data_IF_501313176269
#
_entry.id   IF_501313176269
#
_cell.length_a   1.000
_cell.length_b   1.000
_cell.length_c   1.000
_cell.angle_alpha   90.00
_cell.angle_beta   90.00
_cell.angle_gamma   90.00
#
_symmetry.space_group_name_H-M   'P 1'
#
loop_
_entity.id
_entity.type
_entity.pdbx_description
1 polymer ?
#
# COMPACT_ATOMS: atom_id res chain seq x y z
N UNK A 1 24.62 1.67 5.38
CA UNK A 1 24.48 0.23 6.28
C UNK A 1 25.38 0.98 7.64
N UNK A 2 25.12 0.39 8.56
CA UNK A 2 25.20 0.70 9.72
C UNK A 2 25.73 -0.26 10.90
N UNK A 3 27.07 0.24 11.75
CA UNK A 3 27.69 -0.54 12.58
C UNK A 3 26.92 -0.41 13.74
N UNK A 4 25.66 -0.83 14.62
CA UNK A 4 25.15 -1.10 15.76
C UNK A 4 26.08 -1.37 17.06
N UNK A 5 26.46 -2.03 16.97
CA UNK A 5 27.06 -2.80 18.53
C UNK A 5 28.33 -1.99 19.30
N UNK A 6 28.53 -0.94 18.68
CA UNK A 6 29.66 0.27 19.04
C UNK A 6 31.26 -0.09 18.97
N UNK A 7 31.12 -1.83 18.06
CA UNK A 7 32.58 -2.31 17.87
C UNK A 7 33.17 -2.15 17.11
N UNK A 8 34.49 -1.76 16.26
CA UNK A 8 35.22 -2.16 15.28
C UNK A 8 34.73 -2.82 14.38
N UNK A 9 34.21 -2.91 13.27
CA UNK A 9 34.20 -4.22 12.30
C UNK A 9 35.17 -4.16 11.20
N UNK A 10 36.30 -5.20 10.95
CA UNK A 10 37.40 -4.99 9.88
C UNK A 10 36.97 -6.05 9.10
N UNK A 11 36.98 -5.95 7.62
CA UNK A 11 37.01 -6.83 6.51
C UNK A 11 35.60 -7.59 6.46
N UNK A 12 34.69 -6.16 6.79
CA UNK A 12 33.02 -6.48 6.63
C UNK A 12 32.87 -6.70 4.97
N UNK A 13 32.33 -7.91 4.83
CA UNK A 13 31.96 -8.16 3.37
C UNK A 13 30.57 -8.88 2.96
N UNK A 14 30.27 -8.08 2.41
CA UNK A 14 28.47 -8.19 1.18
C UNK A 14 28.61 -8.39 0.58
N UNK A 15 28.19 -9.45 0.09
CA UNK A 15 27.60 -10.31 -1.50
C UNK A 15 26.24 -10.49 -1.66
N UNK A 16 25.54 -9.71 -2.44
CA UNK A 16 24.39 -9.84 -3.03
C UNK A 16 23.93 -10.44 -4.41
N UNK A 17 22.75 -11.10 -4.33
CA UNK A 17 23.01 -11.78 -5.60
C UNK A 17 24.04 -13.00 -6.78
N UNK A 18 24.05 -13.02 -7.22
CA UNK A 18 25.65 -13.54 -8.15
C UNK A 18 26.70 -12.81 -7.67
N UNK A 19 26.51 -11.55 -7.27
CA UNK A 19 27.69 -10.87 -7.25
C UNK A 19 27.79 -9.57 -7.18
N UNK A 20 28.74 -8.48 -6.38
CA UNK A 20 29.13 -6.92 -6.65
C UNK A 20 29.48 -7.10 -7.52
N UNK A 21 29.37 -6.44 -9.16
CA UNK A 21 30.23 -5.77 -10.30
C UNK A 21 30.86 -4.54 -9.57
N UNK A 22 30.63 -3.47 -9.29
CA UNK A 22 30.86 -1.91 -8.81
C UNK A 22 30.60 -1.72 -7.67
N UNK A 23 31.22 -0.86 -7.30
CA UNK A 23 30.88 -0.29 -5.69
C UNK A 23 31.26 1.24 -5.67
N UNK A 24 30.43 2.11 -5.35
CA UNK A 24 30.91 3.73 -5.27
C UNK A 24 30.32 3.56 -3.26
N UNK A 25 31.20 4.73 -2.70
CA UNK A 25 30.79 4.99 -0.93
C UNK A 25 29.94 6.24 -1.77
N UNK A 26 28.81 6.87 -1.38
CA UNK A 26 28.39 7.74 -1.47
C UNK A 26 27.62 8.63 0.25
N UNK A 27 27.29 9.45 0.35
CA UNK A 27 26.68 10.66 1.10
C UNK A 27 25.59 10.31 1.36
N UNK A 28 24.92 10.63 2.62
CA UNK A 28 23.62 10.69 3.11
C UNK A 28 22.58 11.04 1.94
N UNK A 29 23.06 12.06 1.27
CA UNK A 29 22.71 12.85 0.23
C UNK A 29 22.40 12.28 -1.11
N UNK A 30 23.43 10.76 -1.13
CA UNK A 30 23.40 10.08 -2.44
C UNK A 30 24.03 10.64 -3.16
N UNK A 31 24.70 11.72 -3.08
CA UNK A 31 25.92 12.29 -3.72
C UNK A 31 27.45 11.37 -3.46
N UNK A 32 28.23 11.28 -4.58
CA UNK A 32 29.16 10.22 -5.02
C UNK A 32 30.24 11.00 -3.71
N UNK A 33 30.64 10.31 -2.71
CA UNK A 33 31.86 10.13 -1.96
C UNK A 33 33.35 9.81 -2.02
N UNK A 34 33.54 8.85 -3.13
CA UNK A 34 34.23 8.27 -3.78
C UNK A 34 34.33 6.45 -4.43
N UNK A 35 35.36 6.18 -4.63
CA UNK A 35 35.15 4.63 -5.05
C UNK A 35 35.28 3.31 -3.66
N UNK A 36 34.78 2.40 -4.04
CA UNK A 36 34.52 1.65 -2.57
C UNK A 36 35.23 -0.17 -3.64
N UNK A 37 35.77 -0.60 -2.39
CA UNK A 37 36.32 -1.72 -2.90
C UNK A 37 34.97 -3.01 -3.26
N UNK A 38 35.70 -3.51 -4.52
CA UNK A 38 35.12 -5.22 -4.57
C UNK A 38 35.85 -6.04 -4.84
N UNK A 39 35.73 -7.19 -4.00
CA UNK A 39 37.01 -8.20 -3.93
C UNK A 39 36.09 -9.26 -4.47
N UNK A 40 36.33 -10.39 -5.38
CA UNK A 40 35.81 -11.51 -5.33
C UNK A 40 33.94 -11.69 -5.33
N UNK A 41 33.84 -10.65 -6.09
CA UNK A 41 32.07 -10.61 -6.45
C UNK A 41 31.49 -9.67 -5.01
N UNK A 42 32.22 -9.26 -3.83
CA UNK A 42 31.72 -8.94 -2.30
C UNK A 42 32.06 -7.03 -2.68
N UNK A 43 31.21 -6.42 -2.05
CA UNK A 43 31.72 -5.16 -1.09
C UNK A 43 32.88 -5.20 -0.27
N UNK A 44 33.70 -5.05 -0.17
CA UNK A 44 34.96 -4.86 1.15
C UNK A 44 35.15 -3.82 1.55
N UNK A 45 34.75 -3.79 3.31
CA UNK A 45 34.78 -2.05 3.87
C UNK A 45 35.19 -2.61 5.20
N UNK A 46 35.55 -1.59 6.03
CA UNK A 46 35.85 -1.72 7.61
C UNK A 46 34.92 -0.72 8.08
N UNK A 47 34.54 -0.60 9.37
CA UNK A 47 33.32 0.20 10.08
C UNK A 47 34.29 0.64 11.51
N UNK A 48 34.22 1.87 12.08
CA UNK A 48 34.63 2.19 13.01
C UNK A 48 33.38 1.98 14.14
N UNK A 49 33.32 1.67 15.40
CA UNK A 49 31.87 1.95 16.17
C UNK A 49 31.14 2.87 15.39
N UNK A 50 29.75 2.56 15.90
CA UNK A 50 28.85 3.39 15.26
C UNK A 50 28.86 4.21 13.82
N UNK A 51 29.31 3.47 13.20
CA UNK A 51 30.11 3.92 11.96
C UNK A 51 28.56 3.87 10.88
N UNK A 52 28.11 4.78 10.32
CA UNK A 52 27.42 4.79 9.01
C UNK A 52 27.78 5.00 7.65
N UNK A 53 27.71 4.15 6.65
CA UNK A 53 28.59 4.09 5.52
C UNK A 53 27.16 4.19 4.56
N UNK A 54 27.19 4.48 3.70
CA UNK A 54 26.19 4.92 2.49
C UNK A 54 26.96 4.18 1.26
N UNK A 55 26.28 2.85 0.18
CA UNK A 55 26.72 2.75 -1.02
C UNK A 55 25.82 2.58 -2.19
N UNK A 56 26.69 3.08 -3.49
CA UNK A 56 25.88 2.80 -4.69
C UNK A 56 26.61 1.40 -5.18
N UNK A 57 25.77 0.42 -5.21
CA UNK A 57 26.13 -0.78 -5.99
C UNK A 57 25.55 -1.42 -7.58
N UNK A 58 26.57 -1.76 -8.22
CA UNK A 58 26.01 -2.21 -9.39
C UNK A 58 26.20 -4.08 -9.38
N UNK A 59 24.95 -4.47 -9.40
CA UNK A 59 25.40 -6.36 -8.89
C UNK A 59 25.62 -6.74 -10.69
N UNK A 60 26.18 -7.60 -11.12
CA UNK A 60 26.37 -8.97 -11.53
C UNK A 60 25.50 -9.35 -12.19
N UNK A 61 24.98 -9.37 -13.14
CA UNK A 61 24.44 -9.72 -14.50
C UNK A 61 23.65 -11.01 -13.34
N UNK A 62 22.24 -11.16 -13.46
CA UNK A 62 21.62 -12.52 -13.01
C UNK A 62 21.85 -13.59 -13.75
N UNK A 63 21.85 -14.98 -12.69
CA UNK A 63 22.46 -16.07 -13.56
C UNK A 63 21.27 -16.66 -13.95
N UNK A 64 20.17 -16.20 -13.53
CA UNK A 64 18.69 -16.26 -14.19
C UNK A 64 17.61 -15.21 -14.36
N UNK A 65 17.14 -14.80 -15.21
CA UNK A 65 16.68 -13.78 -15.88
C UNK A 65 15.12 -14.18 -16.12
N UNK A 66 14.42 -13.99 -15.26
CA UNK A 66 12.66 -14.03 -15.54
C UNK A 66 12.23 -13.19 -16.68
N UNK A 67 11.28 -13.85 -17.23
CA UNK A 67 10.32 -13.69 -18.46
C UNK A 67 9.56 -12.25 -18.00
N UNK A 68 9.29 -11.45 -18.39
CA UNK A 68 8.20 -10.68 -17.69
C UNK A 68 6.73 -11.39 -17.57
N UNK A 69 5.73 -11.40 -16.68
CA UNK A 69 4.49 -11.73 -16.92
C UNK A 69 3.94 -11.18 -18.21
N UNK A 70 3.16 -12.20 -18.42
CA UNK A 70 1.71 -11.79 -19.41
C UNK A 70 0.41 -11.62 -18.44
N UNK A 71 0.49 -9.61 -18.34
CA UNK A 71 -0.58 -9.47 -17.79
C UNK A 71 -1.32 -8.60 -18.90
N UNK A 72 -2.94 -8.99 -18.57
CA UNK A 72 -3.87 -8.77 -19.56
C UNK A 72 -4.86 -8.07 -18.81
N UNK A 73 -5.94 -7.09 -18.65
CA UNK A 73 -6.46 -6.29 -17.95
C UNK A 73 -7.54 -7.11 -18.51
N UNK A 74 -8.43 -7.47 -17.51
CA UNK A 74 -9.85 -7.82 -17.82
C UNK A 74 -10.84 -6.71 -17.72
N UNK A 75 -11.91 -7.05 -18.83
CA UNK A 75 -12.84 -6.02 -18.57
C UNK A 75 -14.07 -6.33 -18.06
N UNK A 76 -14.62 -6.05 -17.22
CA UNK A 76 -15.06 -6.07 -16.10
C UNK A 76 -16.81 -5.09 -16.49
N UNK A 77 -18.40 -5.64 -16.04
CA UNK A 77 -19.47 -5.20 -16.22
C UNK A 77 -19.85 -4.33 -15.20
N UNK A 78 -19.14 -3.23 -15.05
CA UNK A 78 -19.42 -1.72 -14.21
C UNK A 78 -20.72 -1.44 -14.14
N UNK A 79 -21.00 -1.43 -12.93
CA UNK A 79 -22.65 -1.24 -12.48
C UNK A 79 -23.09 -0.02 -11.71
N UNK A 80 -21.43 0.74 -11.15
CA UNK A 80 -21.66 1.89 -10.32
C UNK A 80 -20.74 2.86 -10.97
N UNK A 81 -21.02 3.86 -10.46
CA UNK A 81 -19.86 5.59 -10.56
C UNK A 81 -19.00 5.87 -9.41
N UNK A 82 -17.80 5.19 -9.25
CA UNK A 82 -17.25 5.83 -7.88
C UNK A 82 -16.07 6.84 -8.67
N UNK A 83 -15.59 6.53 -9.66
CA UNK A 83 -14.94 8.05 -10.00
C UNK A 83 -15.70 9.38 -11.01
N UNK A 84 -15.43 10.61 -10.38
CA UNK A 84 -16.35 11.68 -10.43
C UNK A 84 -15.60 12.91 -11.16
N UNK A 85 -15.84 13.78 -11.61
CA UNK A 85 -15.17 15.16 -11.95
C UNK A 85 -15.27 15.76 -10.62
N UNK A 86 -14.43 17.08 -10.45
CA UNK A 86 -15.08 18.34 -9.49
C UNK A 86 -16.69 18.74 -9.86
N UNK A 87 -17.34 18.82 -8.89
CA UNK A 87 -19.10 19.15 -8.76
C UNK A 87 -20.00 18.10 -9.01
N UNK A 88 -19.33 16.69 -9.84
CA UNK A 88 -20.64 15.67 -10.17
C UNK A 88 -21.01 15.27 -9.16
N UNK A 89 -22.43 14.79 -9.15
CA UNK A 89 -23.05 14.53 -7.98
C UNK A 89 -22.70 12.44 -8.36
N UNK A 90 -21.78 12.05 -7.23
CA UNK A 90 -21.50 10.97 -7.22
C UNK A 90 -22.63 9.70 -6.43
N UNK A 91 -22.70 8.68 -7.54
CA UNK A 91 -23.60 7.27 -6.73
C UNK A 91 -22.92 7.18 -5.05
N UNK A 92 -21.97 7.40 -4.73
CA UNK A 92 -21.16 6.95 -3.46
C UNK A 92 -21.48 7.83 -2.35
N UNK A 93 -20.82 7.70 -1.26
CA UNK A 93 -20.74 8.83 -0.11
C UNK A 93 -19.67 9.33 -0.40
N UNK A 94 -18.82 8.52 -1.34
CA UNK A 94 -16.98 8.95 -1.10
C UNK A 94 -16.89 8.62 -2.62
N UNK A 95 -16.11 9.31 -3.84
CA UNK A 95 -15.76 8.91 -4.79
C UNK A 95 -14.39 9.65 -4.59
N UNK A 96 -13.64 9.03 -6.23
CA UNK A 96 -11.89 9.20 -6.11
C UNK A 96 -12.27 10.28 -7.22
N UNK A 97 -11.94 11.28 -7.02
CA UNK A 97 -11.44 12.19 -8.72
C UNK A 97 -10.76 12.35 -9.01
N UNK A 98 -11.11 12.59 -10.65
CA UNK A 98 -11.17 12.01 -12.10
C UNK A 98 -9.39 12.20 -12.27
N UNK A 99 -9.23 13.94 -12.09
CA UNK A 99 -8.10 13.93 -12.08
C UNK A 99 -6.92 13.37 -10.92
N UNK A 100 -7.73 12.44 -10.14
CA UNK A 100 -6.27 11.78 -9.07
C UNK A 100 -5.73 10.24 -9.81
N UNK A 101 -6.56 9.26 -10.86
CA UNK A 101 -6.68 8.47 -11.25
C UNK A 101 -6.47 8.51 -12.86
N UNK A 102 -5.19 8.12 -13.36
CA UNK A 102 -5.06 7.89 -14.77
C UNK A 102 -6.03 6.41 -15.44
N UNK A 103 -5.89 6.50 -16.48
CA UNK A 103 -6.61 5.21 -17.35
C UNK A 103 -5.70 4.11 -17.00
N UNK A 104 -4.23 3.92 -16.74
CA UNK A 104 -4.22 2.83 -15.79
C UNK A 104 -3.25 2.92 -14.34
N UNK A 105 -3.79 2.16 -13.43
CA UNK A 105 -2.78 1.89 -12.01
C UNK A 105 -1.61 0.82 -12.87
N UNK A 106 -0.57 0.89 -12.41
CA UNK A 106 -0.20 0.07 -12.00
C UNK A 106 0.68 -0.26 -10.28
N UNK A 107 0.33 -1.56 -10.34
CA UNK A 107 0.83 -1.41 -8.60
C UNK A 107 1.64 -3.06 -8.59
N UNK A 108 2.61 -3.64 -7.89
CA UNK A 108 3.52 -4.62 -7.50
C UNK A 108 3.48 -5.25 -9.14
N UNK A 109 3.28 -4.51 -10.46
CA UNK A 109 4.38 -4.66 -11.43
C UNK A 109 3.00 -5.47 -12.58
N UNK A 110 1.41 -5.19 -11.87
CA UNK A 110 0.20 -5.91 -12.25
C UNK A 110 -0.38 -4.51 -13.13
N UNK A 111 -0.55 -4.11 -14.74
CA UNK A 111 -1.10 -3.20 -14.89
C UNK A 111 -2.68 -3.39 -15.00
N UNK A 112 -3.02 -2.38 -14.08
CA UNK A 112 -5.28 -2.44 -13.88
C UNK A 112 -5.33 -1.39 -15.10
N UNK A 113 -6.20 -1.48 -16.06
CA UNK A 113 -6.87 -0.29 -16.61
C UNK A 113 -8.23 -0.15 -16.40
N UNK A 114 -8.15 1.07 -16.03
CA UNK A 114 -9.31 1.96 -14.98
C UNK A 114 -10.62 2.42 -16.06
N UNK A 115 -11.72 2.21 -16.18
CA UNK A 115 -12.81 2.42 -16.53
C UNK A 115 -13.01 4.44 -15.61
N UNK A 116 -13.50 5.06 -16.62
CA UNK A 116 -13.71 6.75 -16.45
C UNK A 116 -14.77 6.89 -16.84
N UNK A 117 -15.67 6.53 -17.86
CA UNK A 117 -16.85 7.34 -18.36
C UNK A 117 -18.49 6.67 -18.00
N UNK A 118 -19.11 7.08 -17.57
CA UNK A 118 -20.57 5.74 -17.34
C UNK A 118 -20.86 5.48 -15.73
N UNK A 119 -20.52 4.23 -15.71
CA UNK A 119 -20.25 3.27 -14.78
C UNK A 119 -18.59 2.95 -14.34
N UNK A 120 -17.93 2.84 -13.41
CA UNK A 120 -16.60 2.56 -13.86
C UNK A 120 -15.70 2.13 -12.58
N UNK A 121 -16.86 1.65 -12.18
CA UNK A 121 -16.30 -0.06 -10.95
C UNK A 121 -17.70 -0.52 -10.65
N UNK A 122 -17.28 -1.48 -10.30
CA UNK A 122 -18.20 -2.81 -10.09
C UNK A 122 -18.62 -3.04 -8.53
N UNK A 123 -19.57 -3.18 -8.54
CA UNK A 123 -20.04 -3.58 -7.15
C UNK A 123 -20.37 -5.28 -7.19
N UNK A 124 -19.83 -5.86 -6.29
CA UNK A 124 -20.01 -7.09 -6.29
C UNK A 124 -21.32 -7.61 -6.16
N UNK A 125 -22.28 -8.50 -7.25
CA UNK A 125 -23.62 -8.96 -6.91
C UNK A 125 -23.51 -10.03 -7.56
N UNK A 126 -22.71 -11.03 -7.56
CA UNK A 126 -22.92 -12.66 -7.90
C UNK A 126 -22.28 -12.58 -9.39
N UNK A 127 -21.48 -11.60 -9.83
CA UNK A 127 -20.84 -12.07 -11.26
C UNK A 127 -20.21 -12.76 -11.68
N UNK A 128 -20.51 -13.83 -12.63
CA UNK A 128 -19.41 -14.80 -12.83
C UNK A 128 -18.41 -13.90 -14.50
N UNK A 129 -17.04 -14.30 -14.15
CA UNK A 129 -16.15 -13.44 -14.67
C UNK A 129 -15.48 -14.92 -15.55
N UNK A 130 -15.27 -14.50 -17.02
CA UNK A 130 -15.00 -15.97 -17.95
C UNK A 130 -12.99 -15.26 -17.93
N UNK A 131 -12.50 -16.40 -17.56
CA UNK A 131 -11.38 -16.04 -18.01
C UNK A 131 -10.65 -16.88 -19.34
N UNK A 132 -9.24 -16.32 -19.49
CA UNK A 132 -8.75 -16.96 -20.66
C UNK A 132 -7.94 -18.47 -20.03
N UNK A 133 -8.12 -19.18 -21.40
CA UNK A 133 -7.26 -20.56 -21.00
C UNK A 133 -5.85 -20.64 -20.38
N UNK A 134 -5.12 -19.48 -20.24
CA UNK A 134 -3.85 -19.52 -20.47
C UNK A 134 -3.61 -18.81 -18.97
N UNK A 135 -4.56 -18.43 -18.16
CA UNK A 135 -4.55 -17.36 -17.46
C UNK A 135 -4.37 -18.61 -15.72
N UNK A 136 -3.94 -18.21 -15.33
CA UNK A 136 -3.06 -18.55 -14.05
C UNK A 136 -3.49 -18.34 -12.95
N UNK A 137 -3.50 -16.98 -12.68
CA UNK A 137 -4.00 -16.20 -11.51
C UNK A 137 -4.69 -14.97 -12.20
N UNK A 138 -5.91 -14.33 -11.61
CA UNK A 138 -6.59 -13.60 -11.29
C UNK A 138 -6.29 -12.22 -10.05
N UNK A 139 -6.28 -10.97 -10.66
CA UNK A 139 -5.72 -10.23 -9.94
C UNK A 139 -6.70 -8.87 -9.52
N UNK A 140 -7.50 -8.87 -8.66
CA UNK A 140 -8.76 -7.55 -8.33
C UNK A 140 -8.16 -6.54 -7.63
N UNK A 141 -7.90 -5.61 -8.18
CA UNK A 141 -8.10 -3.98 -7.20
C UNK A 141 -9.25 -3.92 -6.89
N UNK A 142 -9.65 -4.11 -5.61
CA UNK A 142 -10.71 -3.90 -4.85
C UNK A 142 -10.68 -3.40 -3.41
N UNK A 143 -11.66 -3.18 -2.54
CA UNK A 143 -11.91 -2.87 -1.20
C UNK A 143 -13.38 -2.77 -0.96
N UNK A 144 -14.01 -2.84 0.30
CA UNK A 144 -14.86 -2.67 1.18
C UNK A 144 -15.23 -1.25 1.56
N UNK A 145 -16.32 -1.42 2.68
CA UNK A 145 -16.64 -0.18 3.31
C UNK A 145 -15.93 -0.66 4.51
N UNK A 146 -15.82 -1.93 5.18
CA UNK A 146 -15.26 -2.58 6.82
C UNK A 146 -14.09 -3.45 6.08
N UNK A 147 -13.15 -3.63 7.17
CA UNK A 147 -12.77 -5.37 6.45
C UNK A 147 -13.78 -6.53 7.18
N UNK A 148 -13.68 -7.25 6.00
CA UNK A 148 -14.63 -8.59 6.14
C UNK A 148 -13.78 -9.46 4.88
N UNK A 149 -14.26 -10.88 4.91
CA UNK A 149 -14.03 -11.91 4.66
C UNK A 149 -15.22 -12.44 3.56
N UNK A 150 -14.79 -12.25 2.27
CA UNK A 150 -16.03 -13.02 1.28
C UNK A 150 -15.59 -14.20 0.74
N UNK A 151 -16.69 -15.06 0.50
CA UNK A 151 -16.33 -16.50 -0.43
C UNK A 151 -16.16 -16.07 -2.16
N UNK A 152 -15.19 -16.42 -2.39
CA UNK A 152 -14.74 -16.23 -4.15
C UNK A 152 -15.83 -17.83 -3.99
N UNK A 153 -15.53 -17.92 -5.63
CA UNK A 153 -16.07 -19.28 -6.38
C UNK A 153 -15.00 -19.23 -7.47
N UNK A 154 -13.96 -19.99 -7.01
CA UNK A 154 -13.20 -20.30 -8.32
C UNK A 154 -13.30 -21.87 -8.79
N UNK A 155 -13.42 -22.33 -10.25
CA UNK A 155 -13.34 -23.29 -10.37
C UNK A 155 -14.35 -24.49 -9.70
N UNK A 156 -15.68 -23.76 -9.61
CA UNK A 156 -16.52 -24.31 -8.61
C UNK A 156 -16.10 -25.15 -6.63
N UNK A 157 -14.93 -24.35 -6.50
CA UNK A 157 -14.58 -24.54 -5.06
C UNK A 157 -14.59 -22.44 -4.78
N UNK A 158 -15.25 -22.92 -3.19
CA UNK A 158 -15.16 -21.48 -2.54
C UNK A 158 -14.01 -21.32 -1.55
N UNK A 159 -13.54 -20.61 -2.35
CA UNK A 159 -12.35 -19.57 -1.58
C UNK A 159 -12.10 -18.07 -0.81
N UNK A 160 -12.22 -18.26 0.26
CA UNK A 160 -12.84 -17.26 1.44
C UNK A 160 -11.35 -16.30 1.63
N UNK A 161 -11.44 -14.95 1.61
CA UNK A 161 -10.49 -13.70 0.43
C UNK A 161 -10.86 -12.44 1.80
N UNK A 162 -9.92 -12.34 2.49
CA UNK A 162 -10.06 -10.76 3.21
C UNK A 162 -10.37 -9.67 2.07
N UNK A 163 -10.97 -8.69 2.24
CA UNK A 163 -11.15 -7.74 1.85
C UNK A 163 -11.00 -6.53 2.46
N UNK A 164 -10.50 -5.68 2.65
CA UNK A 164 -10.12 -4.54 3.16
C UNK A 164 -10.82 -3.15 2.77
N UNK A 165 -10.41 -2.68 4.32
CA UNK A 165 -11.12 -1.20 3.81
C UNK A 165 -11.20 -0.20 3.42
N UNK A 166 -11.46 0.31 2.78
CA UNK A 166 -11.47 1.51 1.61
C UNK A 166 -11.27 2.87 2.52
N UNK A 167 -11.76 3.03 3.86
CA UNK A 167 -11.99 4.15 4.35
C UNK A 167 -11.08 4.50 5.71
N UNK A 168 -10.50 3.09 6.23
CA UNK A 168 -9.63 2.60 7.29
C UNK A 168 -7.92 2.89 6.81
N UNK A 169 -7.29 3.54 7.54
CA UNK A 169 -5.68 3.76 7.10
C UNK A 169 -5.00 2.61 6.69
N UNK A 170 -4.27 2.59 5.75
CA UNK A 170 -3.24 1.49 5.58
C UNK A 170 -2.25 1.02 6.41
N UNK A 171 -1.79 2.30 7.51
CA UNK A 171 -1.12 2.45 8.57
C UNK A 171 -1.26 3.26 9.11
N UNK A 172 -0.96 3.37 10.85
CA UNK A 172 -1.09 4.14 11.37
C UNK A 172 -0.07 4.13 12.39
N UNK A 173 0.01 5.29 13.31
CA UNK A 173 0.86 5.23 14.73
C UNK A 173 0.26 6.11 15.95
N UNK A 174 0.85 5.37 17.27
CA UNK A 174 0.58 6.14 18.16
C UNK A 174 0.20 7.69 18.17
N UNK A 175 -1.21 7.89 18.42
CA UNK A 175 -2.01 9.12 18.64
C UNK A 175 -2.29 10.03 19.73
N UNK A 176 -1.40 9.29 20.89
CA UNK A 176 -1.85 9.92 22.34
C UNK A 176 -3.45 10.72 22.45
N UNK A 177 -3.54 11.79 21.79
CA UNK A 177 -4.41 12.52 21.60
C UNK A 177 -5.95 12.29 21.14
N UNK A 178 -5.66 11.24 20.18
CA UNK A 178 -6.90 10.50 19.42
C UNK A 178 -7.48 9.41 19.55
N UNK A 179 -6.57 9.00 20.85
CA UNK A 179 -6.64 7.66 21.66
C UNK A 179 -6.51 6.52 20.36
N UNK A 180 -5.81 6.86 19.04
CA UNK A 180 -5.03 6.39 18.01
C UNK A 180 -3.88 4.99 18.18
N UNK A 181 -4.12 3.60 17.86
CA UNK A 181 -3.37 3.35 18.28
C UNK A 181 -2.51 2.85 17.11
N UNK A 182 -1.31 2.65 16.76
CA UNK A 182 -0.42 2.09 15.66
C UNK A 182 -0.97 0.36 15.25
N UNK A 183 -1.58 0.71 13.72
CA UNK A 183 -1.84 -0.74 13.33
C UNK A 183 -1.46 -0.81 11.13
N UNK A 184 -1.20 -1.75 11.01
CA UNK A 184 -0.98 -2.09 9.60
C UNK A 184 -1.89 -2.78 8.78
N UNK A 185 -2.46 -2.76 8.25
CA UNK A 185 -3.64 -3.11 7.64
C UNK A 185 -2.83 -4.28 6.63
N UNK A 186 -2.86 -5.83 6.66
CA UNK A 186 -2.21 -7.16 5.99
C UNK A 186 -3.13 -7.31 4.48
N UNK A 187 -2.23 -6.16 3.41
CA UNK A 187 -2.19 -6.22 2.32
C UNK A 187 -1.77 -6.05 1.66
N UNK A 188 -2.15 -6.11 0.15
CA UNK A 188 -1.30 -5.36 -0.91
C UNK A 188 -1.94 -4.39 -1.67
N UNK A 189 -0.97 -3.17 -0.71
CA UNK A 189 -1.96 -1.89 -1.46
C UNK A 189 -1.61 -1.67 -2.67
N UNK A 190 -2.79 -1.54 -3.77
CA UNK A 190 -2.63 -1.13 -5.42
C UNK A 190 -2.96 0.38 -5.33
N UNK A 191 -3.83 1.16 -4.40
CA UNK A 191 -4.16 2.72 -4.90
C UNK A 191 -4.29 3.13 -3.78
N UNK A 192 -3.91 4.29 -3.73
CA UNK A 192 -4.45 5.24 -3.19
C UNK A 192 -4.67 6.84 -3.53
N UNK A 193 -5.90 6.86 -3.21
CA UNK A 193 -6.42 8.41 -3.38
C UNK A 193 -6.46 9.39 -2.51
N UNK A 194 -5.57 10.71 -2.33
CA UNK A 194 -5.56 11.27 -1.29
C UNK A 194 -6.59 12.04 -0.51
N UNK A 195 -7.90 12.33 -1.46
CA UNK A 195 -8.66 13.32 -0.95
C UNK A 195 -9.77 12.66 -2.10
N UNK A 196 -11.00 12.77 -1.32
CA UNK A 196 -12.40 11.84 -2.09
C UNK A 196 -13.72 13.39 -2.89
N UNK A 197 -14.56 12.91 -3.69
CA UNK A 197 -15.30 14.01 -3.70
C UNK A 197 -16.48 13.46 -2.26
N UNK A 198 -17.00 13.81 -2.05
CA UNK A 198 -18.61 13.60 -1.32
C UNK A 198 -19.69 13.84 -2.39
N UNK A 199 -21.01 12.68 -2.27
CA UNK A 199 -21.93 12.56 -2.92
C UNK A 199 -22.61 14.13 -3.60
N UNK A 200 -22.76 14.96 -3.14
CA UNK A 200 -23.31 16.54 -3.60
C UNK A 200 -21.97 16.84 -4.80
N UNK A 201 -20.84 16.01 -5.03
CA UNK A 201 -19.82 17.00 -5.17
C UNK A 201 -18.66 17.79 -5.18
N UNK A 202 -18.50 17.89 -3.65
CA UNK A 202 -17.71 18.77 -3.11
C UNK A 202 -17.03 17.86 -2.41
N UNK A 203 -15.23 18.20 -2.44
CA UNK A 203 -14.23 17.87 -1.38
C UNK A 203 -14.68 17.22 -0.24
N UNK A 204 -14.20 16.20 0.30
CA UNK A 204 -14.19 15.72 1.32
C UNK A 204 -12.43 15.94 1.41
N UNK A 205 -12.29 16.71 2.29
CA UNK A 205 -10.99 16.89 3.01
C UNK A 205 -10.40 15.90 3.72
N UNK A 206 -9.74 15.72 3.29
CA UNK A 206 -8.84 14.81 3.98
C UNK A 206 -9.51 13.06 4.31
N UNK A 207 -10.07 12.90 3.08
CA UNK A 207 -10.70 11.96 3.15
C UNK A 207 -9.89 11.19 2.13
N UNK A 208 -8.97 10.22 2.59
CA UNK A 208 -8.55 8.96 1.46
C UNK A 208 -9.34 8.00 1.17
N UNK A 209 -8.94 7.34 0.12
CA UNK A 209 -9.41 6.02 -0.32
C UNK A 209 -8.33 4.76 -0.73
N UNK A 210 -8.50 3.45 -0.10
CA UNK A 210 -7.51 2.64 -0.31
C UNK A 210 -8.05 1.56 -1.15
N UNK A 211 -7.62 1.12 -2.08
CA UNK A 211 -7.18 0.06 -2.65
C UNK A 211 -6.29 -1.05 -3.02
N UNK A 212 -6.85 -2.54 -2.57
CA UNK A 212 -6.16 -3.53 -2.12
C UNK A 212 -6.01 -4.22 -3.73
N UNK A 213 -5.01 -5.08 -3.69
CA UNK A 213 -4.62 -6.10 -4.96
C UNK A 213 -5.16 -7.71 -4.14
N UNK A 214 -6.23 -7.91 -4.52
CA UNK A 214 -6.48 -9.80 -4.12
C UNK A 214 -5.95 -10.06 -5.28
N UNK A 215 -5.61 -11.88 -5.15
CA UNK A 215 -4.82 -11.98 -6.14
C UNK A 215 -5.79 -13.54 -6.34
N UNK A 216 -6.47 -14.18 -6.93
CA UNK A 216 -6.91 -15.41 -7.16
C UNK A 216 -6.17 -16.35 -7.50
N UNK A 217 -5.89 -17.58 -7.15
CA UNK A 217 -5.24 -18.81 -8.16
C UNK A 217 -6.79 -19.79 -9.32
N UNK A 218 -6.12 -19.50 -10.00
CA UNK A 218 -7.34 -19.58 -11.11
C UNK A 218 -6.98 -21.11 -11.60
N UNK A 219 -5.56 -21.34 -11.87
CA UNK A 219 -5.78 -22.33 -12.50
C UNK A 219 -6.40 -23.82 -12.08
N UNK A 220 -6.96 -23.88 -13.60
CA UNK A 220 -7.55 -25.19 -13.74
C UNK A 220 -8.84 -25.22 -14.28
N UNK A 221 -9.73 -23.45 -13.78
CA UNK A 221 -11.05 -23.04 -13.82
C UNK A 221 -10.83 -21.90 -14.75
N UNK A 222 -11.68 -21.89 -15.98
CA UNK A 222 -11.85 -20.66 -16.65
C UNK A 222 -12.95 -19.70 -16.19
N UNK A 223 -13.47 -20.07 -15.19
CA UNK A 223 -14.67 -18.96 -14.57
C UNK A 223 -14.20 -18.51 -12.72
N UNK A 224 -14.59 -17.24 -12.46
CA UNK A 224 -14.65 -17.21 -11.24
C UNK A 224 -16.03 -16.66 -11.11
N UNK A 225 -16.73 -16.87 -9.73
CA UNK A 225 -18.11 -16.21 -9.57
C UNK A 225 -17.49 -14.92 -8.30
N UNK A 226 -18.06 -13.96 -8.73
CA UNK A 226 -17.51 -13.12 -7.21
C UNK A 226 -18.79 -13.16 -6.76
N UNK A 227 -18.91 -13.01 -4.72
CA UNK A 227 -19.72 -12.94 -4.20
C UNK A 227 -20.68 -11.54 -4.04
N UNK A 228 -21.68 -11.63 -3.25
CA UNK A 228 -22.77 -10.44 -3.40
C UNK A 228 -22.62 -10.19 -2.34
N UNK A 229 -22.26 -8.38 -2.27
CA UNK A 229 -21.70 -7.84 -1.40
C UNK A 229 -22.03 -6.54 -1.62
N UNK A 230 -23.31 -5.71 -1.11
CA UNK A 230 -23.22 -4.29 -1.91
C UNK A 230 -22.26 -3.07 -1.53
N UNK A 231 -21.18 -3.90 -0.41
CA UNK A 231 -20.11 -2.64 0.12
C UNK A 231 -18.79 -3.18 -0.36
N UNK A 232 -19.02 -4.07 -1.73
CA UNK A 232 -17.50 -4.03 -2.12
C UNK A 232 -17.83 -3.60 -3.66
N UNK A 233 -16.07 -3.11 -4.10
CA UNK A 233 -16.25 -2.71 -5.36
C UNK A 233 -14.74 -2.63 -5.71
N UNK A 234 -14.41 -3.10 -7.10
CA UNK A 234 -14.13 -3.50 -7.76
C UNK A 234 -13.91 -2.05 -8.76
N UNK A 235 -12.65 -1.30 -8.81
CA UNK A 235 -11.88 -0.53 -9.54
C UNK A 235 -11.30 -1.49 -11.18
N UNK A 236 -10.90 -2.26 -10.98
CA UNK A 236 -10.75 -3.01 -12.40
C UNK A 236 -9.71 -4.82 -12.23
N UNK A 237 -9.88 -5.41 -13.01
CA UNK A 237 -8.87 -6.45 -12.98
C UNK A 237 -8.03 -7.14 -14.21
N UNK A 238 -7.13 -7.85 -13.58
CA UNK A 238 -6.30 -8.70 -14.79
C UNK A 238 -5.72 -9.54 -14.38
N UNK A 239 -6.13 -10.65 -15.72
CA UNK A 239 -5.92 -11.78 -15.78
C UNK A 239 -4.04 -12.03 -16.04
N UNK A 240 -3.41 -12.60 -14.87
CA UNK A 240 -2.13 -13.19 -15.07
C UNK A 240 -1.41 -14.76 -15.55
N UNK A 241 -0.66 -14.88 -16.19
CA UNK A 241 -0.36 -16.32 -16.77
C UNK A 241 1.12 -16.61 -16.06
N UNK A 242 1.22 -16.32 -15.06
CA UNK A 242 2.50 -16.22 -13.97
C UNK A 242 2.61 -17.40 -12.79
N UNK A 243 3.13 -17.94 -12.41
CA UNK A 243 2.94 -18.48 -10.73
C UNK A 243 3.11 -17.92 -9.45
N UNK A 244 2.69 -17.96 -8.22
CA UNK A 244 3.05 -17.36 -7.28
C UNK A 244 4.10 -17.28 -7.34
N UNK A 245 4.72 -15.94 -7.13
CA UNK A 245 6.21 -15.65 -6.54
C UNK A 245 6.02 -14.33 -5.54
N UNK A 246 5.78 -15.06 -4.11
CA UNK A 246 5.77 -14.31 -2.79
C UNK A 246 7.22 -13.23 -2.55
N UNK A 247 7.84 -12.51 -1.99
CA UNK A 247 8.73 -12.10 -1.16
C UNK A 247 9.44 -13.39 -0.35
N UNK A 248 10.89 -13.12 -0.38
CA UNK A 248 11.13 -14.04 0.60
C UNK A 248 11.02 -13.64 1.83
N UNK A 249 10.98 -12.39 2.36
CA UNK A 249 11.11 -11.34 3.31
C UNK A 249 9.52 -10.59 3.29
N UNK A 250 9.07 -10.43 4.11
CA UNK A 250 8.48 -9.40 4.46
C UNK A 250 8.80 -7.41 4.27
N UNK A 251 8.17 -6.74 3.45
CA UNK A 251 8.94 -5.87 2.87
C UNK A 251 8.51 -4.47 3.82
N UNK A 252 7.76 -4.65 4.68
CA UNK A 252 7.40 -3.37 5.69
C UNK A 252 7.36 -4.36 7.27
N UNK A 253 7.72 -3.16 7.92
CA UNK A 253 7.36 -3.57 9.70
C UNK A 253 5.74 -4.01 9.89
N UNK A 254 5.99 -5.29 11.19
CA UNK A 254 4.54 -5.06 11.62
C UNK A 254 4.42 -4.13 12.71
N UNK A 255 3.27 -3.90 12.83
CA UNK A 255 2.35 -3.94 14.50
C UNK A 255 1.30 -4.22 14.59
N UNK A 256 1.70 -5.49 15.67
CA UNK A 256 0.51 -6.36 16.10
C UNK A 256 -0.20 -5.24 17.51
N UNK A 257 -1.69 -5.61 17.04
CA UNK A 257 -2.67 -4.82 17.68
C UNK A 257 -2.65 -4.87 19.33
N UNK A 258 -2.68 -3.66 19.74
CA UNK A 258 -2.18 -3.77 21.32
C UNK A 258 -2.71 -2.56 21.88
N UNK A 259 -3.40 -2.38 22.90
CA UNK A 259 -3.44 -1.80 23.78
C UNK A 259 -2.79 -0.18 24.14
N UNK A 260 -2.74 0.99 24.09
CA UNK A 260 -1.65 1.80 24.19
C UNK A 260 -1.39 1.87 25.40
N UNK A 261 0.17 1.80 25.47
CA UNK A 261 1.15 1.75 26.92
C UNK A 261 1.71 2.77 27.06
N UNK A 262 1.46 3.59 26.38
CA UNK A 262 1.94 5.22 27.06
C UNK A 262 1.65 5.67 28.02
N UNK A 263 2.37 5.71 29.10
CA UNK A 263 2.07 6.69 30.74
C UNK A 263 1.96 7.78 30.61
N UNK A 264 1.60 9.00 30.90
CA UNK A 264 2.23 10.11 31.84
C UNK A 264 2.74 10.08 33.51
N UNK A 265 3.81 10.20 33.73
CA UNK A 265 3.76 11.18 35.32
C UNK A 265 3.08 12.00 35.53
N UNK A 266 2.50 12.52 36.65
CA UNK A 266 1.47 13.44 37.01
C UNK A 266 1.88 14.15 36.61
N UNK A 267 3.22 15.15 37.11
CA UNK A 267 3.88 15.79 36.31
C UNK A 267 4.09 16.53 35.23
N UNK A 268 4.03 15.25 34.42
CA UNK A 268 4.26 15.12 33.06
C UNK A 268 2.84 15.64 32.24
N UNK A 269 2.02 15.32 32.57
CA UNK A 269 0.86 14.81 32.22
C UNK A 269 -0.19 16.42 32.83
N UNK A 270 0.01 16.68 34.19
CA UNK A 270 -0.06 18.43 34.41
C UNK A 270 0.36 19.60 33.29
N UNK A 271 1.58 18.91 33.06
CA UNK A 271 2.61 20.18 32.19
C UNK A 271 1.94 20.19 30.87
N UNK A 272 1.71 18.73 30.25
CA UNK A 272 1.24 18.38 28.82
C UNK A 272 -0.77 19.31 28.59
N UNK A 273 -1.19 18.93 29.64
CA UNK A 273 -2.81 19.83 29.79
C UNK A 273 -2.62 21.37 30.52
N UNK A 274 -1.81 21.66 30.89
CA UNK A 274 -1.29 22.82 30.95
C UNK A 274 -0.54 23.94 29.24
N UNK A 275 -0.14 22.94 28.70
CA UNK A 275 0.54 23.72 27.55
C UNK A 275 -0.30 23.51 26.81
N UNK A 276 -1.60 22.68 26.43
CA UNK A 276 -2.73 22.55 25.43
C UNK A 276 -3.66 23.48 25.40
N UNK A 277 -3.32 24.61 26.59
CA UNK A 277 -4.31 25.69 26.60
C UNK A 277 -4.07 26.03 25.77
N UNK A 278 -5.31 27.31 24.93
CA UNK A 278 -5.54 27.95 24.10
C UNK A 278 -4.15 28.93 24.37
N UNK A 279 -4.36 29.93 25.02
CA UNK A 279 -3.29 30.92 25.95
C UNK A 279 -1.87 30.49 25.62
N UNK A 280 -1.39 29.45 25.80
CA UNK A 280 -0.19 29.07 25.77
C UNK A 280 0.23 28.26 24.04
N UNK A 281 -0.61 27.66 23.59
CA UNK A 281 -0.41 27.32 22.07
C UNK A 281 -0.36 28.54 20.82
N UNK A 282 -0.73 30.20 21.17
CA UNK A 282 -0.88 30.79 20.64
C UNK A 282 -1.33 30.70 19.26
N UNK A 283 -2.60 30.84 19.17
CA UNK A 283 -3.50 29.99 18.15
C UNK A 283 -2.91 31.25 16.65
N UNK A 284 -1.84 31.64 16.63
CA UNK A 284 -1.54 31.80 14.57
C UNK A 284 -2.13 31.38 13.25
N UNK A 285 -2.03 30.16 13.88
CA UNK A 285 -2.38 29.20 12.74
C UNK A 285 -3.75 28.79 12.72
N UNK A 286 -4.51 28.85 13.51
CA UNK A 286 -6.07 28.83 13.42
C UNK A 286 -6.24 27.00 13.66
N UNK A 287 -5.16 26.57 14.26
CA UNK A 287 -5.37 24.90 14.62
C UNK A 287 -6.97 24.45 15.31
N UNK A 288 -7.08 25.38 16.18
CA UNK A 288 -8.95 25.37 16.81
C UNK A 288 -10.00 24.97 15.55
N UNK A 289 -9.98 25.89 14.60
CA UNK A 289 -10.86 25.85 13.41
C UNK A 289 -10.77 25.08 12.43
N UNK A 290 -9.75 24.16 12.39
CA UNK A 290 -8.98 22.96 11.83
C UNK A 290 -9.25 21.65 12.24
N UNK A 291 -9.32 21.58 13.68
CA UNK A 291 -9.57 20.75 14.51
C UNK A 291 -11.13 19.70 13.98
N UNK A 292 -10.87 18.48 13.77
CA UNK A 292 -11.94 17.59 13.65
C UNK A 292 -12.36 17.43 11.89
N UNK A 293 -11.79 18.10 10.87
CA UNK A 293 -12.20 17.66 9.41
C UNK A 293 -11.56 16.36 8.51
N UNK A 294 -10.78 15.71 9.19
CA UNK A 294 -10.32 14.65 9.23
C UNK A 294 -10.43 13.24 10.22
N UNK A 295 -11.17 13.93 11.18
CA UNK A 295 -11.72 12.80 12.22
C UNK A 295 -12.26 11.40 11.67
N UNK A 296 -11.84 10.10 11.64
CA UNK A 296 -12.99 9.06 12.00
C UNK A 296 -13.98 8.91 12.79
N UNK A 297 -14.89 9.01 12.48
CA UNK A 297 -16.01 8.92 13.43
C UNK A 297 -16.44 7.82 13.65
N UNK A 298 -16.74 6.89 15.16
CA UNK A 298 -17.67 5.57 15.03
C UNK A 298 -18.51 5.76 14.47
#
# INVERSE_FOLDING_TARGET
>A
MNEGAGTPVEHYALRLGAGVAEARELFASEEEKGPATVKDGCLVTDFTPYQIRTFALRLQPAAQVGHAAKATPLTLPMNVQLITKQGEQGELPLSIPAERIGDQVTAAGIPFAIAKDGKNALRLAGQTLTLKKDTRRLALLLSADSNRILDFTVGGKTVPCSVLSRTRRFASWDLYDLHETAHIQEGQLGYVSTHSHNADGTDAIAKELYFYILILNVQGGDTVVLPRDEETLVLAATELNTVAVPCVTPLYDRVEDRPFDYTMRLGDKLRYLRMKLPWYMGDKGRYFSCYNRGRERE
#
